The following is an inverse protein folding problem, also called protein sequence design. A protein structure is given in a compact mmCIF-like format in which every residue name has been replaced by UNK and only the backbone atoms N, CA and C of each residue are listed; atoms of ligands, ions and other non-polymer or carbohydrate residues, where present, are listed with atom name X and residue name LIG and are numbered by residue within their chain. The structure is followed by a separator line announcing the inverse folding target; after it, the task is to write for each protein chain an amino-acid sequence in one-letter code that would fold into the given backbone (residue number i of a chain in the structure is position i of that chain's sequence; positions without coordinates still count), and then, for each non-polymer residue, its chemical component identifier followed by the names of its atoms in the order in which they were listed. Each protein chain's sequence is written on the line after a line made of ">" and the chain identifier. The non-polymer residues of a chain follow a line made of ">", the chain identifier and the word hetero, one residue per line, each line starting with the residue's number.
data_IF_480187732740
#
_entry.id   IF_480187732740
#
_cell.length_a   1.000
_cell.length_b   1.000
_cell.length_c   1.000
_cell.angle_alpha   90.00
_cell.angle_beta   90.00
_cell.angle_gamma   90.00
#
_symmetry.space_group_name_H-M   'P 1'
#
loop_
_entity.id
_entity.type
_entity.pdbx_description
1 polymer ?
#
# COMPACT_ATOMS: atom_id res chain seq x y z
N UNK A 1 -18.61 0.64 -2.73
CA UNK A 1 -17.50 0.80 -3.82
C UNK A 1 -16.64 -0.32 -3.55
N UNK A 2 -16.74 -0.84 -4.96
CA UNK A 2 -16.22 -2.45 -4.82
C UNK A 2 -15.13 -1.96 -6.28
N UNK A 3 -13.42 -2.95 -5.46
CA UNK A 3 -12.39 -2.66 -6.45
C UNK A 3 -12.00 -4.12 -7.05
N UNK A 4 -12.03 -4.51 -7.95
CA UNK A 4 -10.78 -5.97 -8.43
C UNK A 4 -9.35 -5.67 -8.53
N UNK A 5 -8.60 -6.52 -8.52
CA UNK A 5 -6.85 -6.50 -8.60
C UNK A 5 -6.66 -6.86 -9.63
N UNK A 6 -5.30 -6.26 -10.30
CA UNK A 6 -4.63 -7.37 -11.11
C UNK A 6 -3.22 -6.92 -10.90
N UNK A 7 -2.45 -8.19 -11.20
CA UNK A 7 -0.97 -7.67 -11.36
C UNK A 7 -0.72 -6.19 -12.65
N UNK A 8 -0.32 -5.75 -12.27
CA UNK A 8 0.94 -4.65 -13.05
C UNK A 8 1.53 -5.02 -13.77
N UNK A 9 1.62 -4.71 -15.29
CA UNK A 9 2.54 -5.04 -16.42
C UNK A 9 3.01 -3.82 -16.30
N UNK A 10 4.11 -4.52 -16.33
CA UNK A 10 5.46 -2.58 -16.39
C UNK A 10 5.20 -2.01 -17.97
N UNK A 11 5.13 -2.86 -18.56
CA UNK A 11 5.59 -2.48 -20.03
C UNK A 11 4.05 -1.89 -20.76
N UNK A 12 2.93 -1.98 -20.08
CA UNK A 12 1.84 -1.40 -20.08
C UNK A 12 1.29 -0.43 -19.61
N UNK A 13 2.01 -0.45 -18.23
CA UNK A 13 0.94 0.27 -17.08
C UNK A 13 2.26 1.18 -16.50
N UNK A 14 3.21 1.41 -17.37
CA UNK A 14 4.36 2.46 -16.71
C UNK A 14 4.37 3.86 -16.86
N UNK A 15 3.68 4.50 -18.40
CA UNK A 15 2.74 5.37 -18.56
C UNK A 15 2.02 6.09 -17.34
N UNK A 16 1.23 5.48 -17.70
CA UNK A 16 -0.08 5.80 -16.63
C UNK A 16 0.59 5.83 -14.87
N UNK A 17 1.45 4.80 -14.50
CA UNK A 17 2.26 5.11 -13.37
C UNK A 17 3.04 6.16 -12.78
N UNK A 18 3.68 6.67 -14.28
CA UNK A 18 4.72 7.92 -14.12
C UNK A 18 3.96 8.99 -14.09
N UNK A 19 3.09 9.26 -14.90
CA UNK A 19 1.33 10.57 -14.35
C UNK A 19 1.26 10.50 -12.59
N UNK A 20 1.04 9.19 -12.37
CA UNK A 20 0.47 9.27 -10.75
C UNK A 20 2.10 9.17 -9.74
N UNK A 21 2.98 8.82 -10.24
CA UNK A 21 3.90 8.49 -9.03
C UNK A 21 4.86 10.16 -8.85
N UNK A 22 5.46 10.84 -10.32
CA UNK A 22 5.58 11.88 -10.64
C UNK A 22 4.87 13.02 -10.26
N UNK A 23 3.42 13.35 -9.87
CA UNK A 23 2.56 14.02 -9.42
C UNK A 23 3.13 14.63 -8.12
N UNK A 24 2.70 16.36 -8.13
CA UNK A 24 3.43 16.59 -6.75
C UNK A 24 2.32 16.30 -5.27
N UNK A 25 1.38 15.69 -5.73
CA UNK A 25 0.48 14.84 -4.40
C UNK A 25 0.87 13.72 -4.31
N UNK A 26 1.94 12.97 -5.31
CA UNK A 26 2.77 11.96 -4.38
C UNK A 26 4.23 12.19 -3.90
N UNK A 27 4.73 13.22 -3.52
CA UNK A 27 5.70 13.43 -2.96
C UNK A 27 6.48 12.36 -2.00
N UNK A 28 5.12 11.81 -1.17
CA UNK A 28 6.02 11.05 0.11
C UNK A 28 6.19 9.39 -0.75
N UNK A 29 5.75 9.21 -2.53
CA UNK A 29 6.15 8.39 -2.85
C UNK A 29 7.85 8.06 -3.43
N UNK A 30 8.33 9.12 -3.08
CA UNK A 30 10.37 9.66 -3.44
C UNK A 30 10.12 8.82 -5.29
N UNK A 31 9.19 9.34 -5.82
CA UNK A 31 9.61 9.15 -7.37
C UNK A 31 8.97 10.67 -8.58
N UNK A 32 9.44 11.74 -7.49
CA UNK A 32 8.79 12.70 -8.79
C UNK A 32 10.11 12.93 -9.28
N UNK A 33 10.98 13.29 -9.85
CA UNK A 33 12.52 13.31 -10.73
C UNK A 33 12.43 12.02 -11.30
N UNK A 34 11.36 11.15 -11.34
CA UNK A 34 11.91 9.40 -12.20
C UNK A 34 11.24 9.99 -13.39
N UNK A 35 12.43 9.31 -14.20
CA UNK A 35 11.44 9.34 -16.02
C UNK A 35 11.02 8.61 -16.07
N UNK A 36 10.09 7.98 -16.80
CA UNK A 36 9.42 6.71 -17.53
C UNK A 36 10.35 6.12 -17.35
N UNK A 37 11.65 5.67 -17.97
CA UNK A 37 12.18 4.47 -18.18
C UNK A 37 12.78 4.14 -16.64
N UNK A 38 12.75 5.62 -15.70
CA UNK A 38 13.21 5.05 -14.23
C UNK A 38 11.58 3.90 -13.28
N UNK A 39 10.93 4.74 -14.21
CA UNK A 39 9.72 3.93 -13.44
C UNK A 39 9.26 2.34 -14.59
N UNK A 40 9.54 2.47 -15.48
CA UNK A 40 9.28 1.21 -15.98
C UNK A 40 10.40 0.41 -15.39
N UNK A 41 11.84 0.86 -14.98
CA UNK A 41 12.61 -0.48 -14.44
C UNK A 41 12.06 -0.61 -13.15
N UNK A 42 11.79 0.28 -12.29
CA UNK A 42 11.46 -0.22 -11.01
C UNK A 42 10.39 -1.25 -11.20
N UNK A 43 9.84 -0.85 -11.71
CA UNK A 43 8.23 -1.97 -11.64
C UNK A 43 8.88 -3.40 -12.32
N UNK A 44 9.10 -2.82 -13.55
CA UNK A 44 10.33 -4.57 -13.44
C UNK A 44 10.90 -5.11 -12.51
N UNK A 45 11.61 -4.70 -12.03
CA UNK A 45 11.88 -4.86 -10.67
C UNK A 45 11.23 -5.71 -9.43
N UNK A 46 10.52 -4.80 -9.27
CA UNK A 46 9.13 -5.92 -8.40
C UNK A 46 8.77 -6.52 -9.15
N UNK A 47 8.38 -6.68 -10.53
CA UNK A 47 7.98 -7.69 -11.06
C UNK A 47 8.54 -9.09 -11.22
N UNK A 48 9.77 -8.91 -10.91
CA UNK A 48 10.64 -10.20 -11.29
C UNK A 48 11.47 -10.40 -9.68
N UNK A 49 10.31 -10.22 -8.84
CA UNK A 49 11.13 -10.14 -7.91
C UNK A 49 9.77 -10.92 -6.78
N UNK A 50 10.61 -12.37 -6.16
CA UNK A 50 9.43 -13.41 -5.22
C UNK A 50 8.17 -12.44 -4.10
N UNK A 51 9.41 -11.43 -3.44
CA UNK A 51 8.87 -10.99 -2.25
C UNK A 51 8.69 -9.22 -1.93
N UNK A 52 8.39 -9.01 -3.21
CA UNK A 52 7.64 -7.96 -3.41
C UNK A 52 6.71 -7.93 -4.96
N UNK A 53 5.53 -7.46 -4.56
CA UNK A 53 4.47 -7.77 -5.68
C UNK A 53 3.83 -6.20 -5.93
N UNK A 54 3.12 -5.68 -7.29
CA UNK A 54 2.60 -4.07 -7.32
C UNK A 54 1.57 -4.91 -7.83
N UNK A 55 0.78 -4.37 -7.69
CA UNK A 55 -1.13 -4.49 -8.09
C UNK A 55 -1.86 -3.26 -8.70
N UNK A 56 -2.64 -3.00 -9.77
CA UNK A 56 -3.69 -2.31 -9.98
C UNK A 56 -4.98 -2.58 -9.26
N UNK A 57 -5.26 -1.43 -8.38
CA UNK A 57 -6.38 -1.69 -8.43
C UNK A 57 -7.45 -1.03 -8.86
N UNK A 58 -8.54 -1.64 -9.64
CA UNK A 58 -9.63 -1.16 -10.49
C UNK A 58 -10.76 -0.62 -9.83
N UNK A 59 -11.84 0.20 -10.56
CA UNK A 59 -13.08 0.32 -10.38
C UNK A 59 -13.70 0.54 -11.64
N UNK A 60 -14.65 -0.53 -11.83
CA UNK A 60 -15.55 -0.48 -12.79
C UNK A 60 -14.33 -0.59 -14.67
N UNK A 61 -13.31 -1.53 -13.80
CA UNK A 61 -12.42 -2.33 -14.78
C UNK A 61 -11.73 -0.99 -14.98
N UNK A 62 -11.82 -0.43 -14.77
CA UNK A 62 -10.07 0.95 -14.70
C UNK A 62 -9.53 1.39 -13.77
N UNK A 63 -7.97 1.27 -14.37
CA UNK A 63 -7.17 1.62 -13.10
C UNK A 63 -7.26 2.73 -11.60
N UNK A 64 -7.71 2.64 -11.10
CA UNK A 64 -8.32 3.82 -9.78
C UNK A 64 -7.08 4.07 -8.85
N UNK A 65 -6.05 2.91 -8.33
CA UNK A 65 -5.03 2.91 -7.32
C UNK A 65 -4.24 1.71 -7.58
N UNK A 66 -2.48 2.04 -7.36
CA UNK A 66 -1.81 1.82 -7.09
C UNK A 66 -2.15 0.92 -6.07
N UNK A 67 -1.24 -0.44 -5.93
CA UNK A 67 -0.93 -1.14 -4.13
C UNK A 67 0.53 -1.79 -4.69
N UNK A 68 0.86 -1.61 -3.47
CA UNK A 68 2.72 -2.92 -3.33
C UNK A 68 2.13 -3.55 -2.13
N UNK A 69 3.20 -4.92 -2.03
CA UNK A 69 2.96 -5.74 -0.89
C UNK A 69 3.61 -6.43 -1.03
N UNK A 70 4.79 -6.72 0.11
CA UNK A 70 6.14 -7.26 0.26
C UNK A 70 6.00 -7.63 1.65
N UNK A 71 6.95 -8.91 1.48
CA UNK A 71 7.69 -9.31 2.69
C UNK A 71 8.47 -9.14 3.80
N UNK A 72 8.11 -8.50 4.83
CA UNK A 72 8.84 -8.02 5.65
C UNK A 72 10.57 -8.28 5.85
N UNK A 73 10.97 -9.51 5.46
CA UNK A 73 12.10 -10.39 6.00
C UNK A 73 13.31 -9.70 5.01
N UNK A 74 12.57 -9.05 3.02
CA UNK A 74 13.40 -9.39 2.45
C UNK A 74 13.57 -8.06 1.82
N UNK A 75 12.36 -7.42 1.85
CA UNK A 75 12.47 -6.05 1.18
C UNK A 75 11.49 -4.81 2.52
N UNK A 76 12.03 -3.49 2.42
CA UNK A 76 12.02 -2.33 2.56
C UNK A 76 12.15 -1.81 4.21
N UNK A 77 11.68 -3.02 4.79
CA UNK A 77 12.08 -3.00 6.36
C UNK A 77 13.52 -3.59 6.79
N UNK A 78 13.93 -4.07 5.72
CA UNK A 78 15.33 -5.42 6.28
C UNK A 78 16.29 -4.48 7.24
N UNK A 79 16.31 -5.35 8.62
CA UNK A 79 17.12 -4.53 9.75
C UNK A 79 16.56 -3.52 10.19
N UNK A 80 15.51 -3.19 10.10
CA UNK A 80 14.68 -1.51 10.32
C UNK A 80 13.85 -1.92 12.14
N UNK A 81 13.18 -3.37 11.86
CA UNK A 81 12.61 -3.78 13.00
C UNK A 81 12.82 -5.18 12.73
N UNK A 82 12.50 -6.16 13.61
CA UNK A 82 12.20 -7.80 13.93
C UNK A 82 10.59 -8.25 13.55
N UNK A 83 10.87 -8.76 12.38
CA UNK A 83 9.68 -9.14 11.72
C UNK A 83 9.22 -10.37 11.83
N UNK A 84 7.66 -10.63 12.17
CA UNK A 84 7.05 -12.43 12.36
C UNK A 84 6.66 -12.93 11.69
N UNK A 85 6.15 -13.81 11.97
CA UNK A 85 5.59 -14.73 10.79
C UNK A 85 4.53 -14.32 10.80
N UNK A 86 3.91 -13.81 9.08
CA UNK A 86 2.89 -13.65 8.80
C UNK A 86 2.55 -11.95 8.76
N UNK A 87 3.77 -11.41 9.09
CA UNK A 87 3.54 -10.20 8.12
C UNK A 87 3.86 -9.89 7.04
N UNK A 88 2.77 -8.68 6.70
CA UNK A 88 3.01 -8.24 5.57
C UNK A 88 3.50 -6.92 5.28
N UNK A 89 4.39 -6.24 4.45
CA UNK A 89 4.17 -4.72 4.30
C UNK A 89 3.62 -4.64 2.82
N UNK A 90 2.84 -3.12 3.20
CA UNK A 90 2.56 -2.73 1.72
C UNK A 90 2.50 -1.52 1.71
N UNK A 91 2.76 -0.40 0.51
CA UNK A 91 2.28 0.76 0.37
C UNK A 91 1.20 1.09 -0.92
N UNK A 92 0.44 2.35 -0.49
CA UNK A 92 -0.87 1.86 -1.98
C UNK A 92 -0.68 3.84 -2.31
N UNK A 93 -1.10 4.38 -3.36
CA UNK A 93 -1.45 5.58 -4.06
C UNK A 93 -2.41 5.51 -4.41
N UNK A 94 -3.18 6.81 -4.38
CA UNK A 94 -4.14 6.91 -5.01
C UNK A 94 -3.94 8.13 -6.28
N UNK A 95 -3.81 8.22 -7.59
CA UNK A 95 -3.59 9.02 -8.20
C UNK A 95 -4.21 10.59 -8.26
N UNK A 96 -3.75 11.99 -8.40
CA UNK A 96 -3.98 12.79 -8.57
C UNK A 96 -5.60 12.87 -9.48
N UNK A 97 -6.69 13.81 -8.69
CA UNK A 97 -8.05 13.86 -9.19
C UNK A 97 -8.46 15.40 -9.24
N UNK A 98 -8.87 15.64 -10.37
CA UNK A 98 -9.64 17.21 -10.05
C UNK A 98 -11.62 17.41 -9.79
N UNK A 99 -11.73 15.73 -9.61
CA UNK A 99 -13.17 15.82 -9.07
C UNK A 99 -12.84 15.29 -7.90
N UNK A 100 -12.36 15.18 -6.94
CA UNK A 100 -12.01 13.95 -5.52
C UNK A 100 -13.95 13.69 -4.86
N UNK A 101 -13.67 12.51 -5.03
CA UNK A 101 -15.12 11.84 -4.22
C UNK A 101 -15.02 11.37 -2.61
N UNK A 102 -15.55 12.14 -1.93
CA UNK A 102 -15.49 11.41 -0.28
C UNK A 102 -15.43 10.24 -0.27
N UNK A 103 -14.64 9.87 0.69
CA UNK A 103 -14.19 8.57 1.33
C UNK A 103 -13.86 7.63 -0.02
N UNK A 104 -13.29 7.76 -0.82
CA UNK A 104 -12.45 7.27 -1.47
C UNK A 104 -11.25 6.73 -1.59
N UNK A 105 -10.40 7.56 -0.71
CA UNK A 105 -8.98 7.20 -0.15
C UNK A 105 -9.64 5.82 0.68
N UNK A 106 -10.11 6.25 1.63
CA UNK A 106 -11.07 5.41 2.80
C UNK A 106 -11.26 3.98 1.89
N UNK A 107 -11.71 3.90 1.27
CA UNK A 107 -12.49 2.64 0.56
C UNK A 107 -11.48 2.14 -0.21
N UNK A 108 -10.41 2.87 -0.60
CA UNK A 108 -9.05 2.15 -1.72
C UNK A 108 -8.13 1.59 -0.39
N UNK A 109 -7.63 2.19 0.84
CA UNK A 109 -7.28 1.58 1.81
C UNK A 109 -7.35 0.84 2.69
N UNK A 110 -9.10 0.45 2.70
CA UNK A 110 -9.84 -0.15 3.14
C UNK A 110 -9.74 -1.76 2.40
N UNK A 111 -9.99 -1.76 0.85
CA UNK A 111 -9.99 -2.56 -0.08
C UNK A 111 -8.13 -3.43 -0.21
N UNK A 112 -7.59 -2.31 0.39
CA UNK A 112 -6.05 -3.13 0.11
C UNK A 112 -6.03 -3.81 1.52
N UNK A 113 -6.61 -3.08 2.37
CA UNK A 113 -6.06 -4.11 3.51
C UNK A 113 -7.05 -5.66 3.76
N UNK A 114 -8.33 -5.11 2.76
CA UNK A 114 -9.11 -6.96 2.88
C UNK A 114 -8.33 -7.60 1.98
N UNK A 115 -7.80 -7.26 0.50
CA UNK A 115 -7.08 -7.96 -0.20
C UNK A 115 -6.13 -8.71 0.49
N UNK A 116 -4.57 -8.04 1.19
CA UNK A 116 -3.99 -8.85 2.04
C UNK A 116 -4.34 -10.10 3.33
N UNK A 117 -5.47 -9.24 4.00
CA UNK A 117 -6.07 -10.42 4.88
C UNK A 117 -7.01 -11.52 3.90
N UNK A 118 -7.29 -11.17 2.96
CA UNK A 118 -7.83 -12.85 1.96
C UNK A 118 -6.87 -13.96 2.43
N UNK A 119 -5.29 -13.69 2.23
CA UNK A 119 -4.52 -14.76 2.58
C UNK A 119 -4.75 -14.96 4.18
N UNK A 120 -5.35 -15.83 4.84
CA UNK A 120 -5.46 -16.39 6.46
C UNK A 120 -3.59 -16.81 6.68
N UNK A 121 -2.93 -16.73 5.93
CA UNK A 121 -1.54 -16.64 7.02
C UNK A 121 -0.70 -15.25 6.53
N UNK A 122 -1.60 -14.11 6.33
CA UNK A 122 -1.56 -12.98 6.80
C UNK A 122 -1.93 -12.35 8.44
N UNK A 123 -1.17 -11.83 9.24
CA UNK A 123 -1.63 -12.48 10.64
C UNK A 123 -1.46 -10.98 11.04
N UNK A 124 -0.48 -9.83 10.51
CA UNK A 124 -0.64 -8.57 10.31
C UNK A 124 0.22 -7.62 9.43
N UNK A 125 -0.25 -6.60 8.62
CA UNK A 125 0.30 -5.87 7.88
C UNK A 125 1.11 -4.51 8.93
N UNK A 126 2.13 -4.15 8.17
CA UNK A 126 2.94 -3.66 8.28
C UNK A 126 3.06 -2.01 7.62
N UNK A 127 3.21 -0.88 8.34
CA UNK A 127 3.65 0.00 7.36
C UNK A 127 4.79 1.06 8.17
N UNK A 128 5.22 2.32 7.08
CA UNK A 128 6.21 2.92 7.38
C UNK A 128 6.48 4.37 6.73
N UNK A 129 5.13 5.06 6.21
CA UNK A 129 4.64 6.32 6.13
C UNK A 129 5.65 7.38 6.98
N UNK A 130 6.03 8.56 5.89
CA UNK A 130 6.86 9.36 6.42
C UNK A 130 6.24 10.18 7.36
N UNK A 131 7.16 10.49 9.19
CA UNK A 131 6.68 11.05 9.87
C UNK A 131 5.43 12.32 9.20
N UNK A 132 5.98 13.21 8.61
CA UNK A 132 5.16 14.26 8.21
C UNK A 132 4.34 13.74 7.47
N UNK A 133 3.84 12.72 6.97
CA UNK A 133 2.39 12.44 6.07
C UNK A 133 1.13 12.13 7.01
N UNK A 134 1.27 13.50 7.78
CA UNK A 134 -0.17 13.21 8.26
C UNK A 134 -1.63 12.45 8.13
N UNK A 135 -1.73 13.00 7.11
CA UNK A 135 -2.67 12.35 6.29
C UNK A 135 -3.15 10.92 5.82
N UNK A 136 -2.09 10.28 6.06
CA UNK A 136 -2.03 8.69 5.55
C UNK A 136 -1.90 8.16 6.93
N UNK A 137 -1.13 8.90 8.03
CA UNK A 137 -1.05 8.77 9.63
C UNK A 137 -2.68 8.21 9.88
N UNK A 138 -3.74 9.31 9.86
CA UNK A 138 -5.12 9.58 9.59
C UNK A 138 -5.78 8.23 9.38
N UNK A 139 -5.43 8.06 7.80
CA UNK A 139 -6.03 7.11 7.00
C UNK A 139 -5.38 5.88 7.68
N UNK A 140 -4.39 5.28 8.07
CA UNK A 140 -4.23 4.12 9.08
C UNK A 140 -4.86 4.09 10.19
N UNK A 141 -5.14 4.72 11.17
CA UNK A 141 -5.85 4.38 12.21
C UNK A 141 -7.09 4.26 12.21
N UNK A 142 -7.47 5.14 11.13
CA UNK A 142 -9.29 4.91 10.67
C UNK A 142 -9.19 2.98 9.91
N UNK A 143 -8.10 2.19 9.54
CA UNK A 143 -8.27 1.05 8.94
C UNK A 143 -7.83 0.11 10.35
N UNK A 144 -7.68 0.62 11.32
CA UNK A 144 -6.81 -0.18 12.51
C UNK A 144 -5.59 -0.02 12.70
N UNK A 145 -4.75 0.92 12.17
CA UNK A 145 -3.49 0.46 12.59
C UNK A 145 -2.81 1.40 13.95
N UNK A 146 -1.76 0.91 14.57
CA UNK A 146 -1.34 1.56 15.81
C UNK A 146 0.23 1.63 15.72
N UNK A 147 0.63 3.25 15.81
CA UNK A 147 1.82 3.34 15.64
C UNK A 147 2.46 2.68 16.53
N UNK A 148 4.01 2.03 16.43
CA UNK A 148 4.93 1.73 17.30
C UNK A 148 6.00 2.77 17.87
N UNK A 149 6.65 2.50 16.49
CA UNK A 149 7.64 4.02 16.63
C UNK A 149 8.40 4.89 15.41
N UNK A 150 9.21 5.53 15.76
CA UNK A 150 10.15 5.97 14.40
C UNK A 150 10.86 5.03 13.99
N UNK A 151 11.24 4.85 12.70
CA UNK A 151 12.52 4.23 12.18
C UNK A 151 13.00 5.29 10.85
N UNK A 152 14.73 5.62 10.99
CA UNK A 152 15.06 5.85 10.31
C UNK A 152 15.70 5.35 8.81
N UNK A 153 14.53 5.66 7.87
CA UNK A 153 15.42 5.12 6.27
C UNK A 153 16.42 6.03 5.98
N UNK A 154 16.93 5.59 4.62
CA UNK A 154 18.26 6.79 3.68
C UNK A 154 17.38 7.96 3.47
N UNK A 155 16.24 7.46 3.07
CA UNK A 155 15.25 8.57 2.54
C UNK A 155 13.99 9.43 3.20
N UNK A 156 14.18 9.14 4.19
CA UNK A 156 12.90 9.52 5.06
C UNK A 156 12.57 8.94 6.67
N UNK A 157 12.77 10.01 7.49
CA UNK A 157 12.52 9.67 9.03
C UNK A 157 10.90 8.97 8.66
N UNK A 158 10.74 7.49 9.37
CA UNK A 158 9.27 6.81 8.87
C UNK A 158 8.93 6.33 10.16
N UNK A 159 7.22 6.11 10.54
CA UNK A 159 6.71 5.98 11.27
C UNK A 159 6.38 4.30 11.33
N UNK A 160 6.83 3.51 11.76
CA UNK A 160 6.32 2.34 11.68
C UNK A 160 4.94 1.94 12.41
N UNK A 161 4.01 1.52 11.89
CA UNK A 161 3.09 1.07 12.29
C UNK A 161 2.22 -0.23 11.94
N UNK A 162 1.25 -0.69 12.67
CA UNK A 162 0.99 -2.56 12.71
C UNK A 162 -0.36 -1.98 12.32
N UNK A 163 -1.64 -3.09 12.03
CA UNK A 163 -2.46 -3.25 12.06
C UNK A 163 -2.76 -5.02 12.15
N UNK A 164 -3.21 -6.08 12.75
CA UNK A 164 -3.43 -6.73 13.39
C UNK A 164 -4.75 -7.01 12.22
N UNK A 165 -4.70 -8.16 12.02
CA UNK A 165 -6.40 -9.33 11.24
C UNK A 165 -7.40 -9.08 12.05
N UNK A 166 -7.22 -9.22 13.44
CA UNK A 166 -7.88 -9.42 14.13
C UNK A 166 -9.05 -7.60 14.87
N UNK A 167 -7.94 -6.46 14.35
CA UNK A 167 -8.38 -4.78 14.91
C UNK A 167 -8.73 -4.36 13.37
N UNK A 168 -8.36 -5.04 12.09
CA UNK A 168 -9.02 -4.71 10.73
C UNK A 168 -10.23 -5.23 10.63
N UNK A 169 -11.03 -6.26 11.42
CA UNK A 169 -11.92 -6.87 11.04
C UNK A 169 -13.30 -6.75 12.76
N UNK A 170 -12.52 -6.25 13.72
CA UNK A 170 -13.48 -6.06 14.93
C UNK A 170 -14.00 -4.24 14.45
N UNK A 171 -13.16 -3.50 13.68
CA UNK A 171 -13.89 -1.85 13.44
C UNK A 171 -15.30 -2.23 12.52
N UNK A 172 -16.00 -1.05 14.06
CA UNK A 172 -17.65 -0.56 12.61
C UNK A 172 -17.53 -0.41 11.39
N UNK A 173 -18.25 -1.53 10.69
CA UNK A 173 -18.27 -1.25 9.14
C UNK A 173 -17.75 -2.06 7.90
N UNK A 174 -17.22 -2.70 8.73
CA UNK A 174 -16.76 -3.82 7.63
C UNK A 174 -17.70 -5.11 8.24
N UNK A 175 -18.30 -5.77 6.88
CA UNK A 175 -18.99 -6.68 7.40
C UNK A 175 -17.99 -8.12 7.15
N UNK A 176 -18.49 -8.84 8.55
CA UNK A 176 -17.08 -9.98 8.97
C UNK A 176 -18.20 -11.17 7.85
N UNK A 177 -17.82 -10.99 6.60
CA UNK A 177 -17.59 -12.07 5.51
C UNK A 177 -16.81 -13.45 5.35
N UNK A 178 -17.02 -14.78 6.63
CA UNK A 178 -16.42 -15.71 6.12
C UNK A 178 -15.36 -15.94 7.29
N UNK A 179 -15.50 -15.92 8.19
CA UNK A 179 -14.71 -16.20 9.23
C UNK A 179 -15.54 -17.80 9.29
N UNK A 180 -14.47 -18.81 8.89
CA UNK A 180 -14.75 -20.43 9.09
C UNK A 180 -16.31 -21.40 8.41
N UNK A 181 -15.90 -21.94 7.69
CA UNK A 181 -16.52 -23.63 7.71
C UNK A 181 -15.73 -24.01 6.91
#
# INVERSE_FOLDING_TARGET
>A
MTFTFRPLDPLKDAELLHAWVTHPKAAYWMMQDARLEDVERAYMEIAADEHHHALLGLRDGEPAFLMEHYDPVHRELVGLYEPRPGDVGMHFLVPPTDTPEHGFTRAVITAVMARLFEDPATARVVVEPDVANTAVHALNEVVGFVPDREIQKPEKKALLSFCTRERFFDRPGVPATEVAA
#
